data_IF_589417740621
#
_entry.id   IF_589417740621
#
_cell.length_a   1.000
_cell.length_b   1.000
_cell.length_c   1.000
_cell.angle_alpha   90.00
_cell.angle_beta   90.00
_cell.angle_gamma   90.00
#
_symmetry.space_group_name_H-M   'P 1'
#
loop_
_entity.id
_entity.type
_entity.pdbx_description
1 polymer ?
#
# COMPACT_ATOMS: atom_id res chain seq x y z
N UNK A 1 6.78 9.82 -3.27
CA UNK A 1 6.04 8.84 -2.69
C UNK A 1 6.15 7.45 -3.17
N UNK A 2 6.34 6.88 -2.25
CA UNK A 2 6.73 5.54 -2.60
C UNK A 2 5.44 4.34 -2.47
N UNK A 3 5.68 3.45 -3.65
CA UNK A 3 4.27 2.78 -3.69
C UNK A 3 4.17 1.46 -2.62
N UNK A 4 3.23 1.54 -1.77
CA UNK A 4 3.05 0.28 -0.48
C UNK A 4 2.42 -0.48 -1.45
N UNK A 5 3.46 -1.21 -2.12
CA UNK A 5 2.77 -3.16 -2.74
C UNK A 5 2.48 -3.91 -0.76
N UNK A 6 0.52 -3.58 -0.83
CA UNK A 6 0.63 -4.68 0.27
C UNK A 6 -0.72 -5.98 -0.60
N UNK A 7 -0.81 -7.04 -0.38
CA UNK A 7 -0.67 -8.05 -0.69
C UNK A 7 0.29 -8.76 -1.85
N UNK A 8 0.94 -9.73 -0.85
CA UNK A 8 1.17 -11.17 -1.46
C UNK A 8 0.81 -11.90 -0.21
N UNK A 9 -0.10 -13.07 -0.06
CA UNK A 9 -0.49 -13.59 1.16
C UNK A 9 0.65 -14.07 2.04
N UNK A 10 1.82 -13.58 2.00
CA UNK A 10 2.60 -13.13 3.16
C UNK A 10 2.63 -11.95 4.24
N UNK A 11 2.76 -12.58 5.31
CA UNK A 11 2.26 -11.69 6.31
C UNK A 11 3.07 -10.01 6.59
N UNK A 12 3.58 -9.92 5.26
CA UNK A 12 4.43 -8.04 5.23
C UNK A 12 5.17 -8.13 3.80
N UNK A 13 4.21 -7.77 2.76
CA UNK A 13 5.08 -7.84 1.81
C UNK A 13 6.00 -6.92 1.05
N UNK A 14 6.77 -6.91 0.57
CA UNK A 14 7.88 -6.07 0.25
C UNK A 14 7.42 -4.25 -0.62
N UNK A 15 7.25 -3.20 -0.09
CA UNK A 15 7.26 -2.24 -0.54
C UNK A 15 7.91 -1.75 -1.70
N UNK A 16 7.42 -1.81 -2.98
CA UNK A 16 8.18 -1.07 -4.13
C UNK A 16 8.09 0.48 -4.01
N UNK A 17 8.95 0.75 -5.37
CA UNK A 17 8.80 2.06 -6.14
C UNK A 17 7.59 2.26 -6.80
N UNK A 18 7.11 3.31 -7.65
CA UNK A 18 6.35 2.95 -8.51
C UNK A 18 6.74 2.69 -10.14
N UNK A 19 8.25 2.79 -9.99
CA UNK A 19 9.08 2.07 -11.13
C UNK A 19 9.26 0.07 -11.29
N UNK A 20 8.95 0.12 -9.93
CA UNK A 20 8.95 -1.27 -9.49
C UNK A 20 7.97 -2.16 -10.19
N UNK A 21 6.47 -1.51 -9.97
CA UNK A 21 5.48 -1.88 -9.92
C UNK A 21 5.03 -2.03 -11.28
N UNK A 22 4.82 -3.65 -11.43
CA UNK A 22 4.24 -4.23 -13.37
C UNK A 22 2.92 -4.40 -13.24
N UNK A 23 2.12 -4.72 -12.61
CA UNK A 23 0.44 -5.04 -12.33
C UNK A 23 -0.16 -3.23 -11.79
N UNK A 24 0.40 -2.16 -12.02
CA UNK A 24 -0.53 -1.28 -11.65
C UNK A 24 -0.06 0.03 -12.75
N UNK A 25 -1.41 0.31 -13.57
CA UNK A 25 -1.63 1.67 -14.72
C UNK A 25 -1.20 2.84 -13.74
N UNK A 26 -0.99 3.64 -13.97
CA UNK A 26 -0.81 5.12 -13.97
C UNK A 26 -1.92 5.45 -13.86
N UNK A 27 -3.29 5.32 -14.28
CA UNK A 27 -4.12 5.68 -13.62
C UNK A 27 -5.02 5.00 -12.62
N UNK A 28 -4.80 3.99 -12.33
CA UNK A 28 -5.18 3.29 -10.68
C UNK A 28 -5.40 4.15 -9.47
N UNK A 29 -6.49 3.76 -9.03
CA UNK A 29 -7.00 4.25 -8.06
C UNK A 29 -5.81 3.95 -6.76
N UNK A 30 -5.48 4.58 -5.68
CA UNK A 30 -4.40 4.19 -4.99
C UNK A 30 -5.38 5.05 -3.52
N UNK A 31 -5.22 4.98 -2.08
CA UNK A 31 -5.14 5.02 -0.64
C UNK A 31 -3.69 5.81 -0.97
N UNK A 32 -3.66 6.64 -0.28
CA UNK A 32 -2.79 7.33 0.27
C UNK A 32 -2.56 7.95 1.58
N UNK A 33 -1.35 7.09 2.50
CA UNK A 33 -1.50 7.30 3.83
C UNK A 33 -0.09 7.84 3.97
N UNK A 34 -0.10 9.23 4.71
CA UNK A 34 1.02 9.93 4.88
C UNK A 34 0.92 10.17 6.57
N UNK A 35 2.17 9.16 7.37
CA UNK A 35 2.69 9.96 8.27
C UNK A 35 3.59 10.08 8.85
N UNK A 36 4.32 10.94 9.64
CA UNK A 36 5.43 11.62 10.05
C UNK A 36 6.25 11.76 8.82
N UNK A 37 5.83 12.21 7.70
CA UNK A 37 6.47 12.70 6.17
C UNK A 37 6.41 11.22 5.49
N UNK A 38 6.63 10.30 5.74
CA UNK A 38 6.61 9.11 5.29
C UNK A 38 5.33 8.90 4.23
N UNK A 39 5.63 8.65 2.92
CA UNK A 39 4.44 8.69 2.36
C UNK A 39 4.12 7.37 1.18
N UNK A 40 2.97 6.41 1.11
CA UNK A 40 3.08 5.10 1.14
C UNK A 40 1.60 5.25 0.67
N UNK A 41 1.24 4.39 -0.93
CA UNK A 41 0.18 4.01 -1.70
C UNK A 41 -0.33 2.91 -1.74
N UNK A 42 -1.37 2.56 -1.72
CA UNK A 42 -2.25 0.94 -1.61
C UNK A 42 -3.08 0.98 -2.34
N UNK A 43 -2.87 0.27 -3.48
CA UNK A 43 -3.53 -0.40 -4.46
C UNK A 43 -5.17 -0.48 -4.57
N UNK A 44 -5.76 0.23 -4.79
CA UNK A 44 -7.67 0.23 -4.59
C UNK A 44 -8.18 -1.63 -5.24
N UNK A 45 -7.41 -2.07 -6.10
CA UNK A 45 -7.16 -3.14 -7.00
C UNK A 45 -6.88 -4.28 -6.02
N UNK A 46 -6.33 -3.82 -5.24
CA UNK A 46 -5.70 -4.98 -4.68
C UNK A 46 -6.50 -5.01 -2.93
N UNK A 47 -7.18 -4.24 -2.48
CA UNK A 47 -7.65 -3.59 -1.12
C UNK A 47 -9.21 -4.53 -1.27
N UNK A 48 -9.87 -3.89 -2.73
CA UNK A 48 -11.18 -4.44 -3.14
C UNK A 48 -11.39 -6.14 -2.74
N UNK A 49 -9.99 -7.07 -2.94
CA UNK A 49 -10.04 -8.38 -2.90
C UNK A 49 -9.31 -8.72 -1.22
N UNK A 50 -8.61 -7.66 -0.69
CA UNK A 50 -8.06 -7.77 0.70
C UNK A 50 -8.73 -6.45 1.35
N UNK A 51 -9.87 -6.73 1.47
CA UNK A 51 -10.43 -5.60 2.11
C UNK A 51 -10.44 -4.75 4.00
N UNK A 52 -8.97 -4.86 4.19
CA UNK A 52 -8.55 -4.62 5.23
C UNK A 52 -6.54 -4.59 4.61
N UNK A 53 -5.89 -4.01 5.30
CA UNK A 53 -4.51 -3.51 5.24
C UNK A 53 -4.11 -3.18 6.22
N UNK A 54 -3.09 -4.16 7.21
CA UNK A 54 -2.31 -3.80 8.23
C UNK A 54 -0.99 -3.07 8.37
N UNK A 55 -0.67 -2.35 8.77
CA UNK A 55 1.12 -1.64 8.49
C UNK A 55 1.34 -0.95 9.28
N UNK A 56 3.55 -0.70 9.48
CA UNK A 56 3.66 0.11 10.44
C UNK A 56 4.13 0.71 9.96
N UNK A 57 4.11 2.30 9.72
CA UNK A 57 4.47 3.29 8.86
C UNK A 57 5.20 4.15 10.14
N UNK A 58 6.61 4.58 9.86
CA UNK A 58 7.60 5.36 11.17
C UNK A 58 7.01 5.02 12.50
N UNK A 59 6.71 3.80 12.72
CA UNK A 59 6.82 3.26 14.34
C UNK A 59 4.67 3.67 14.59
N UNK A 60 3.92 3.58 13.62
CA UNK A 60 2.78 3.96 13.99
C UNK A 60 2.12 3.21 13.30
N UNK A 61 1.39 1.80 14.26
CA UNK A 61 0.61 0.96 13.53
C UNK A 61 -0.59 1.82 13.15
N UNK A 62 -1.52 1.07 11.83
CA UNK A 62 -2.74 1.10 11.77
C UNK A 62 -3.22 0.31 10.54
N UNK A 63 -4.81 0.64 10.83
CA UNK A 63 -5.72 -0.30 9.40
C UNK A 63 -6.37 0.43 8.84
N UNK A 64 -6.05 0.13 7.61
CA UNK A 64 -6.93 1.04 6.28
C UNK A 64 -8.19 -0.30 5.82
N UNK A 65 -9.13 0.07 6.45
CA UNK A 65 -10.61 -0.82 5.78
C UNK A 65 -11.31 0.15 4.62
N UNK A 66 -11.90 -0.82 3.82
CA UNK A 66 -12.50 0.07 2.28
C UNK A 66 -13.51 -0.94 2.11
#
# INVERSE_FOLDING_TARGET
MRLGLCVSADANPPVLSPDEVDYQDTIDQVFGVSINGEHRAYPLRILILHEMANDVLRGVSFSLAF
#
